data_IF_877241393649
#
_entry.id   IF_877241393649
#
_cell.length_a   1.000
_cell.length_b   1.000
_cell.length_c   1.000
_cell.angle_alpha   90.00
_cell.angle_beta   90.00
_cell.angle_gamma   90.00
#
_symmetry.space_group_name_H-M   'P 1'
#
loop_
_entity.id
_entity.type
_entity.pdbx_description
1 polymer ?
#
# COMPACT_ATOMS: atom_id res chain seq x y z
N UNK A 1 1.41 18.27 -11.74
CA UNK A 1 1.74 16.94 -12.12
C UNK A 1 0.54 16.37 -11.45
N UNK A 2 -0.14 15.34 -11.99
CA UNK A 2 -0.99 14.10 -11.87
C UNK A 2 -0.50 13.49 -10.61
N UNK A 3 -1.30 13.10 -9.00
CA UNK A 3 -0.53 11.69 -8.62
C UNK A 3 -1.73 10.79 -8.62
N UNK A 4 -1.24 9.39 -8.87
CA UNK A 4 -1.88 8.56 -8.98
C UNK A 4 -2.17 7.91 -7.55
N UNK A 5 -3.85 7.97 -7.18
CA UNK A 5 -4.44 7.65 -5.97
C UNK A 5 -4.07 5.44 -6.28
N UNK A 6 -3.73 4.72 -5.26
CA UNK A 6 -4.22 3.49 -5.42
C UNK A 6 -4.71 3.08 -3.85
N UNK A 7 -4.85 2.02 -3.93
CA UNK A 7 -6.06 0.99 -3.01
C UNK A 7 -5.51 -0.45 -3.66
N UNK A 8 -5.18 -0.90 -2.61
CA UNK A 8 -4.30 -2.39 -2.30
C UNK A 8 -5.65 -3.68 -1.64
N UNK A 9 -5.80 -4.43 -2.48
CA UNK A 9 -6.70 -5.81 -2.37
C UNK A 9 -5.98 -6.83 -2.08
N UNK A 10 -5.77 -7.14 -0.76
CA UNK A 10 -5.17 -8.03 -0.26
C UNK A 10 -3.92 -7.51 0.68
N UNK A 11 -3.32 -8.06 2.19
CA UNK A 11 -2.51 -7.36 2.55
C UNK A 11 -1.69 -9.27 3.07
N UNK A 12 -1.35 -9.70 1.83
CA UNK A 12 -0.28 -10.72 1.66
C UNK A 12 1.16 -10.23 1.21
N UNK A 13 1.88 -11.34 0.41
CA UNK A 13 3.32 -11.33 0.26
C UNK A 13 3.19 -10.23 -0.75
N UNK A 14 2.01 -10.33 -1.52
CA UNK A 14 2.28 -9.12 -2.68
C UNK A 14 2.53 -7.44 -2.11
N UNK A 15 0.88 -7.38 -1.82
CA UNK A 15 1.38 -6.05 -0.80
C UNK A 15 2.51 -5.68 0.02
N UNK A 16 3.14 -6.38 0.66
CA UNK A 16 4.47 -6.16 1.23
C UNK A 16 5.32 -5.81 0.09
N UNK A 17 5.41 -6.79 -0.72
CA UNK A 17 6.42 -6.48 -1.79
C UNK A 17 6.29 -4.92 -2.08
N UNK A 18 5.31 -4.48 -2.50
CA UNK A 18 4.58 -3.27 -3.42
C UNK A 18 4.83 -2.16 -2.01
N UNK A 19 5.18 -2.50 -0.68
CA UNK A 19 5.43 -1.51 0.31
C UNK A 19 6.98 -1.32 0.22
N UNK A 20 7.64 -1.33 0.32
CA UNK A 20 9.22 -1.79 0.07
C UNK A 20 9.37 -0.59 -1.60
N UNK A 21 8.32 -0.95 -2.79
CA UNK A 21 8.48 -0.27 -3.45
C UNK A 21 7.97 1.26 -3.41
N UNK A 22 7.14 1.63 -3.18
CA UNK A 22 6.19 2.96 -3.02
C UNK A 22 6.82 3.48 -1.60
N UNK A 23 6.94 2.76 -0.30
CA UNK A 23 7.46 3.40 0.54
C UNK A 23 9.14 3.93 0.32
N UNK A 24 10.20 3.29 -0.47
CA UNK A 24 11.13 4.02 -1.24
C UNK A 24 11.27 4.63 -1.92
N UNK A 25 9.73 5.15 -2.32
CA UNK A 25 9.72 6.21 -3.10
C UNK A 25 10.19 5.86 -4.59
N UNK A 26 10.11 4.51 -4.98
CA UNK A 26 10.96 3.90 -6.57
C UNK A 26 9.63 4.29 -7.54
N UNK A 27 8.21 4.44 -7.15
CA UNK A 27 7.47 4.60 -8.18
C UNK A 27 6.86 5.93 -7.49
N UNK A 28 7.17 6.41 -8.92
CA UNK A 28 7.18 8.62 -8.50
C UNK A 28 5.70 8.85 -8.80
N UNK A 29 5.01 9.91 -8.59
CA UNK A 29 3.78 10.23 -8.95
C UNK A 29 2.61 9.44 -8.52
N UNK A 30 2.67 8.87 -7.55
CA UNK A 30 1.70 7.72 -6.85
C UNK A 30 1.57 7.93 -5.45
N UNK A 31 0.88 7.27 -4.77
CA UNK A 31 0.59 7.36 -3.45
C UNK A 31 -0.63 6.08 -3.22
N UNK A 32 -0.10 5.45 -2.22
CA UNK A 32 -1.24 4.03 -1.39
C UNK A 32 -1.85 5.30 -0.55
N UNK A 33 -3.31 5.13 -0.94
CA UNK A 33 -4.56 5.93 0.09
C UNK A 33 -5.12 4.54 0.47
N UNK A 34 -5.01 3.53 0.27
CA UNK A 34 -6.32 2.30 0.77
C UNK A 34 -5.73 1.29 0.83
N UNK A 35 -5.92 0.24 1.80
CA UNK A 35 -5.42 -1.46 2.13
C UNK A 35 -6.74 -2.15 2.50
N UNK A 36 -6.89 -3.19 1.42
CA UNK A 36 -8.50 -3.90 1.86
C UNK A 36 -7.90 -5.12 2.37
N UNK A 37 -8.31 -6.09 3.15
CA UNK A 37 -8.50 -7.42 3.67
C UNK A 37 -9.26 -8.45 4.07
N UNK A 38 -9.46 -9.56 3.97
CA UNK A 38 -10.48 -10.46 5.15
C UNK A 38 -10.16 -10.10 6.28
N UNK A 39 -8.80 -10.15 6.71
CA UNK A 39 -8.63 -10.24 7.95
C UNK A 39 -8.17 -8.52 8.54
N UNK A 40 -9.04 -8.02 8.89
CA UNK A 40 -8.31 -6.42 9.32
C UNK A 40 -7.45 -6.25 10.30
N UNK A 41 -6.61 -6.94 11.02
CA UNK A 41 -5.79 -6.91 11.23
C UNK A 41 -4.46 -6.55 10.61
N UNK A 42 -4.66 -7.87 9.48
CA UNK A 42 -3.86 -7.29 8.20
C UNK A 42 -4.16 -5.90 7.78
N UNK A 43 -4.77 -6.22 7.25
CA UNK A 43 -5.31 -4.35 6.81
C UNK A 43 -4.43 -3.48 7.32
N UNK A 44 -4.82 -3.30 8.72
CA UNK A 44 -4.51 -2.38 10.29
C UNK A 44 -2.93 -1.96 9.81
N UNK A 45 -2.21 -3.83 9.93
CA UNK A 45 -0.64 -3.23 9.89
C UNK A 45 -0.37 -3.02 8.79
N UNK A 46 -1.00 -3.23 7.57
CA UNK A 46 -0.41 -2.99 6.30
C UNK A 46 -0.60 -1.30 5.94
N UNK A 47 -1.64 -1.10 6.72
CA UNK A 47 -1.97 0.97 6.55
C UNK A 47 -1.09 1.66 7.36
N UNK A 48 -0.84 0.79 8.87
CA UNK A 48 0.15 1.43 9.25
C UNK A 48 1.59 1.87 8.67
N UNK A 49 2.11 1.06 7.72
CA UNK A 49 3.00 1.01 7.13
C UNK A 49 3.47 1.76 5.75
N UNK A 50 2.42 2.26 5.21
CA UNK A 50 2.16 3.07 4.56
C UNK A 50 1.59 4.51 4.96
N UNK A 51 2.64 5.62 4.80
CA UNK A 51 2.34 7.12 5.68
C UNK A 51 2.45 7.70 4.10
#
# INVERSE_FOLDING_TARGET
MKIVKIGIIGCGRIANHYLTLYGKNKIKNSKVIAVCDLIITKAKLLAKKFK
#
